data_IF_095267151335
#
_entry.id   IF_095267151335
#
_cell.length_a   1.000
_cell.length_b   1.000
_cell.length_c   1.000
_cell.angle_alpha   90.00
_cell.angle_beta   90.00
_cell.angle_gamma   90.00
#
_symmetry.space_group_name_H-M   'P 1'
#
loop_
_entity.id
_entity.type
_entity.pdbx_description
1 polymer ?
#
# COMPACT_ATOMS: atom_id res chain seq x y z
N UNK A 1 -16.77 28.11 49.02
CA UNK A 1 -16.32 27.56 47.45
C UNK A 1 -14.95 28.15 46.90
N UNK A 2 -13.53 26.93 46.97
CA UNK A 2 -12.72 27.07 46.33
C UNK A 2 -12.24 25.69 45.49
N UNK A 3 -12.50 26.07 44.30
CA UNK A 3 -12.15 25.41 43.22
C UNK A 3 -10.41 25.16 42.60
N UNK A 4 -10.18 24.06 43.27
CA UNK A 4 -8.77 24.26 42.65
C UNK A 4 -8.18 23.54 41.38
N UNK A 5 -8.14 24.43 40.27
CA UNK A 5 -8.48 23.71 38.89
C UNK A 5 -6.91 22.87 38.62
N UNK A 6 -6.81 21.69 38.68
CA UNK A 6 -5.23 20.59 38.42
C UNK A 6 -5.35 20.75 37.06
N UNK A 7 -4.16 21.00 36.77
CA UNK A 7 -3.39 20.72 35.77
C UNK A 7 -2.84 19.75 35.33
N UNK A 8 -3.70 18.99 34.48
CA UNK A 8 -3.27 17.47 34.35
C UNK A 8 -2.18 17.97 32.74
N UNK A 9 -0.47 17.87 33.23
CA UNK A 9 0.52 17.29 32.23
C UNK A 9 0.46 16.24 31.40
N UNK A 10 -0.44 16.15 30.70
CA UNK A 10 -0.23 15.15 29.25
C UNK A 10 1.32 14.60 28.98
N UNK A 11 1.63 13.61 29.76
CA UNK A 11 3.84 13.04 29.45
C UNK A 11 3.40 12.39 28.16
N UNK A 12 3.97 13.47 27.04
CA UNK A 12 3.86 13.07 25.54
C UNK A 12 4.81 12.05 25.54
N UNK A 13 4.72 10.79 25.91
CA UNK A 13 5.60 9.39 25.60
C UNK A 13 6.38 9.61 23.96
N UNK A 14 7.66 9.97 24.22
CA UNK A 14 8.45 9.93 22.60
C UNK A 14 8.07 8.32 22.17
N UNK A 15 6.96 9.02 20.44
CA UNK A 15 6.67 8.16 19.63
C UNK A 15 8.13 6.90 19.09
N UNK A 16 7.93 6.04 19.57
CA UNK A 16 9.10 5.11 19.32
C UNK A 16 9.77 5.14 17.94
N UNK A 17 11.24 5.85 18.09
CA UNK A 17 11.48 5.45 16.32
C UNK A 17 12.10 4.41 15.84
N UNK A 18 10.98 3.82 15.11
CA UNK A 18 11.14 2.24 14.66
C UNK A 18 12.41 1.76 13.50
N UNK A 19 13.25 3.30 13.33
CA UNK A 19 14.72 3.18 12.73
C UNK A 19 15.81 2.26 13.56
N UNK A 20 15.85 2.27 14.84
CA UNK A 20 16.99 1.66 15.92
C UNK A 20 16.69 0.08 16.20
N UNK A 21 16.08 -0.90 15.24
CA UNK A 21 16.17 -2.13 15.42
C UNK A 21 16.69 -3.10 14.31
N UNK A 22 17.64 -3.19 14.70
CA UNK A 22 18.27 -3.98 13.30
C UNK A 22 19.91 -4.43 13.77
N UNK A 23 20.27 -3.91 15.08
CA UNK A 23 21.46 -4.68 15.87
C UNK A 23 21.45 -4.99 16.69
N UNK A 24 20.24 -6.09 17.39
CA UNK A 24 20.44 -6.66 18.85
C UNK A 24 21.17 -7.59 18.83
N UNK A 25 22.08 -7.45 19.65
CA UNK A 25 23.05 -8.86 19.87
C UNK A 25 22.93 -9.29 21.14
N UNK A 26 22.93 -10.10 21.22
CA UNK A 26 22.72 -11.22 22.93
C UNK A 26 23.88 -11.64 23.47
N UNK A 27 24.16 -10.92 24.61
CA UNK A 27 25.44 -11.27 25.66
C UNK A 27 25.27 -12.00 26.44
N UNK A 28 26.09 -12.71 27.10
CA UNK A 28 25.96 -13.56 28.51
C UNK A 28 26.92 -12.64 29.56
N UNK A 29 27.11 -12.72 30.60
CA UNK A 29 27.97 -12.14 31.63
C UNK A 29 28.95 -12.96 31.93
N UNK A 30 30.32 -12.93 31.63
CA UNK A 30 31.36 -13.83 31.78
C UNK A 30 31.51 -14.02 33.27
N UNK A 31 31.00 -13.78 34.30
CA UNK A 31 31.06 -13.94 35.47
C UNK A 31 29.42 -13.91 36.26
N UNK A 32 29.02 -15.00 37.00
CA UNK A 32 27.30 -15.11 37.40
C UNK A 32 27.63 -14.02 38.27
N UNK A 33 26.13 -13.41 38.41
CA UNK A 33 25.88 -12.65 39.22
C UNK A 33 25.27 -13.29 40.58
N UNK A 34 25.75 -13.03 41.48
CA UNK A 34 25.06 -14.23 42.81
C UNK A 34 23.20 -13.39 42.60
N UNK A 35 22.75 -14.60 43.45
CA UNK A 35 21.54 -13.85 43.62
C UNK A 35 21.29 -12.85 44.64
N UNK A 36 20.11 -11.68 44.45
CA UNK A 36 19.77 -11.09 45.64
C UNK A 36 18.61 -11.95 46.26
N UNK A 37 18.36 -10.93 47.07
CA UNK A 37 16.90 -11.35 47.99
C UNK A 37 15.61 -11.34 47.08
N UNK A 38 14.60 -12.35 47.32
CA UNK A 38 13.38 -11.84 46.85
C UNK A 38 12.77 -10.30 46.75
N UNK A 39 12.72 -9.62 45.51
CA UNK A 39 12.32 -8.30 45.43
C UNK A 39 13.28 -7.60 45.97
N UNK A 40 14.45 -7.61 45.66
CA UNK A 40 15.53 -6.52 45.49
C UNK A 40 16.13 -6.89 44.50
N UNK A 41 16.69 -5.88 43.70
CA UNK A 41 17.56 -5.59 42.43
C UNK A 41 19.16 -6.51 43.23
N UNK A 42 19.56 -6.91 41.88
CA UNK A 42 20.59 -7.79 41.78
C UNK A 42 21.90 -6.61 42.03
N UNK A 43 22.63 -6.79 43.23
CA UNK A 43 23.83 -6.07 43.20
C UNK A 43 25.25 -6.33 42.58
N UNK A 44 25.02 -5.56 41.00
CA UNK A 44 25.89 -5.46 40.35
C UNK A 44 27.08 -4.52 40.54
N UNK A 45 27.56 -3.76 41.24
CA UNK A 45 28.20 -2.94 41.80
C UNK A 45 29.70 -3.15 40.80
N UNK A 46 30.48 -4.52 41.22
CA UNK A 46 31.47 -5.19 40.93
C UNK A 46 31.75 -5.11 39.55
N UNK A 47 33.06 -4.26 38.84
CA UNK A 47 33.54 -4.01 37.52
C UNK A 47 33.50 -5.79 36.18
N UNK A 48 33.69 -6.91 37.35
CA UNK A 48 33.80 -7.91 36.71
C UNK A 48 32.07 -8.19 36.07
N UNK A 49 31.45 -7.72 36.59
CA UNK A 49 29.97 -8.41 36.62
C UNK A 49 29.96 -7.51 34.90
N UNK A 50 30.57 -6.37 34.67
CA UNK A 50 30.15 -5.77 33.13
C UNK A 50 31.38 -6.42 31.92
N UNK A 51 32.00 -7.40 32.30
CA UNK A 51 32.17 -8.05 31.27
C UNK A 51 31.20 -9.25 30.50
N UNK A 52 31.37 -8.98 29.40
CA UNK A 52 30.39 -9.96 28.74
C UNK A 52 31.40 -10.60 27.31
N UNK A 53 30.58 -11.17 27.14
CA UNK A 53 30.91 -12.74 26.10
C UNK A 53 29.69 -12.65 25.29
N UNK A 54 30.36 -12.46 23.52
CA UNK A 54 29.62 -12.28 22.90
C UNK A 54 28.76 -14.22 22.39
N UNK A 55 27.49 -14.06 22.71
CA UNK A 55 26.48 -15.26 22.50
C UNK A 55 25.70 -15.37 21.06
N UNK A 56 25.25 -14.57 20.95
CA UNK A 56 24.45 -14.64 19.66
C UNK A 56 24.52 -13.40 18.69
N UNK A 57 24.43 -12.84 17.43
CA UNK A 57 24.23 -12.01 16.98
C UNK A 57 23.19 -11.75 15.89
N UNK A 58 21.65 -11.19 16.13
CA UNK A 58 20.42 -11.23 15.95
C UNK A 58 20.46 -11.13 14.36
N UNK A 59 21.39 -9.73 13.69
CA UNK A 59 21.34 -9.17 12.67
C UNK A 59 22.15 -10.27 11.60
N UNK A 60 22.44 -11.37 11.58
CA UNK A 60 22.91 -12.23 10.59
C UNK A 60 22.22 -13.85 10.16
N UNK A 61 20.61 -13.49 10.97
CA UNK A 61 19.79 -14.49 11.45
C UNK A 61 18.87 -14.51 10.02
N UNK A 62 18.56 -15.28 9.31
CA UNK A 62 17.31 -15.26 7.85
C UNK A 62 16.07 -14.43 8.64
N UNK A 63 15.97 -13.24 7.95
CA UNK A 63 14.66 -12.75 8.69
C UNK A 63 13.18 -13.65 7.80
N UNK A 64 12.29 -13.73 8.88
CA UNK A 64 10.93 -14.47 8.44
C UNK A 64 10.06 -13.07 7.56
N UNK A 65 9.32 -13.99 6.47
CA UNK A 65 8.48 -13.21 5.64
C UNK A 65 7.22 -12.27 6.66
N UNK A 66 6.77 -11.40 6.22
CA UNK A 66 5.99 -10.50 6.96
C UNK A 66 4.49 -11.15 6.47
N UNK A 67 3.59 -11.15 7.32
CA UNK A 67 2.48 -11.58 6.58
C UNK A 67 1.03 -10.32 7.11
N UNK A 68 0.87 -10.02 5.75
CA UNK A 68 0.18 -8.90 5.25
C UNK A 68 -1.28 -9.35 4.87
N UNK A 69 -2.23 -8.59 5.07
CA UNK A 69 -3.44 -8.78 4.00
C UNK A 69 -3.68 -7.72 3.39
N UNK A 70 -3.74 -7.63 2.09
CA UNK A 70 -3.76 -6.59 0.38
C UNK A 70 -5.03 -6.04 0.80
N UNK A 71 -5.72 -4.49 1.30
CA UNK A 71 -6.41 -4.24 1.33
C UNK A 71 -6.97 -3.43 -0.47
N UNK A 72 -5.75 -3.25 -1.35
CA UNK A 72 -5.96 -3.03 -2.91
C UNK A 72 -5.02 -4.11 -3.46
N UNK A 73 -5.57 -4.33 -4.83
CA UNK A 73 -4.95 -5.19 -6.09
C UNK A 73 -3.62 -4.48 -5.96
N UNK A 74 -2.16 -5.55 -5.65
CA UNK A 74 -1.51 -4.84 -5.84
C UNK A 74 -0.33 -5.97 -7.23
N UNK A 75 0.29 -4.88 -7.76
CA UNK A 75 0.60 -5.39 -8.78
C UNK A 75 1.80 -6.72 -8.51
N UNK A 76 2.18 -8.16 -9.13
CA UNK A 76 2.73 -9.04 -8.73
C UNK A 76 2.77 -9.65 -7.27
N UNK A 77 2.05 -9.04 -6.38
CA UNK A 77 1.60 -9.58 -5.06
C UNK A 77 0.39 -10.35 -4.79
N UNK A 78 -0.72 -9.93 -5.12
CA UNK A 78 -1.91 -10.33 -5.25
C UNK A 78 -3.13 -9.49 -5.28
N UNK A 79 -4.17 -9.97 -5.07
CA UNK A 79 -5.65 -9.15 -5.07
C UNK A 79 -6.09 -8.80 -3.95
N UNK A 80 -7.00 -7.84 -3.43
CA UNK A 80 -7.71 -7.24 -2.48
C UNK A 80 -8.20 -8.28 -1.56
N UNK A 81 -7.97 -8.60 -0.17
CA UNK A 81 -8.31 -9.60 0.82
C UNK A 81 -7.55 -10.81 0.66
N UNK A 82 -6.59 -10.97 -0.16
CA UNK A 82 -5.69 -12.04 -0.11
C UNK A 82 -4.46 -11.66 1.19
N UNK A 83 -4.18 -12.99 1.93
CA UNK A 83 -3.35 -12.84 2.85
C UNK A 83 -1.82 -13.08 2.31
N UNK A 84 -0.70 -12.05 2.08
CA UNK A 84 0.14 -12.62 1.32
C UNK A 84 1.85 -12.27 2.77
N UNK A 85 2.72 -13.30 1.79
CA UNK A 85 4.14 -13.19 2.91
C UNK A 85 5.49 -12.51 2.04
N UNK A 86 5.35 -11.50 2.16
CA UNK A 86 6.56 -10.35 1.93
C UNK A 86 7.35 -10.02 2.94
N UNK A 87 8.78 -9.30 2.02
CA UNK A 87 10.02 -9.06 2.83
C UNK A 87 9.76 -7.81 3.22
N UNK A 88 9.77 -7.72 4.90
CA UNK A 88 9.86 -6.95 6.08
C UNK A 88 10.37 -5.60 5.11
N UNK A 89 11.17 -5.26 4.48
CA UNK A 89 11.07 -3.77 3.78
C UNK A 89 10.08 -3.46 2.84
N UNK A 90 9.88 -4.39 1.96
CA UNK A 90 9.25 -3.97 0.92
C UNK A 90 7.76 -3.77 1.46
N UNK A 91 6.81 -5.09 2.56
CA UNK A 91 5.90 -4.77 3.49
C UNK A 91 5.66 -3.31 3.81
N UNK A 92 6.98 -3.05 5.00
CA UNK A 92 6.97 -1.68 5.34
C UNK A 92 6.93 -0.40 4.94
N UNK A 93 7.90 -0.25 3.72
CA UNK A 93 8.17 0.70 3.26
C UNK A 93 7.17 1.17 2.01
N UNK A 94 6.39 -0.41 1.56
CA UNK A 94 5.37 -0.01 0.34
C UNK A 94 4.01 -0.53 0.36
N UNK A 95 3.73 -1.38 1.50
CA UNK A 95 2.93 -1.87 1.53
C UNK A 95 1.77 -0.98 2.42
N UNK A 96 2.62 -1.44 4.06
CA UNK A 96 1.74 -0.59 5.27
C UNK A 96 2.23 1.54 5.31
N UNK A 97 3.29 1.37 4.76
CA UNK A 97 3.32 3.18 4.43
C UNK A 97 2.53 3.77 3.35
N UNK A 98 1.55 3.06 2.48
CA UNK A 98 1.10 3.80 1.48
C UNK A 98 -0.16 3.02 1.59
N UNK A 99 -0.90 2.40 2.81
CA UNK A 99 -2.14 2.17 3.35
C UNK A 99 -2.97 1.02 1.98
N UNK A 100 -1.94 0.10 1.57
CA UNK A 100 -2.07 -0.75 0.76
C UNK A 100 -2.10 -2.51 1.06
N UNK A 101 -1.79 -2.66 2.37
CA UNK A 101 -1.86 -3.77 2.79
C UNK A 101 -2.17 -3.31 4.40
N UNK A 102 -2.85 -4.03 5.25
CA UNK A 102 -2.87 -4.05 6.87
C UNK A 102 -2.51 -4.95 7.23
N UNK A 103 -1.64 -5.15 8.66
CA UNK A 103 -1.23 -6.40 9.82
C UNK A 103 -2.36 -7.61 9.51
N UNK A 104 -1.69 -9.11 9.19
CA UNK A 104 -2.37 -10.06 9.89
C UNK A 104 -2.99 -10.88 11.18
N UNK A 105 -3.56 -9.24 11.33
CA UNK A 105 -3.74 -9.96 12.96
C UNK A 105 -5.07 -10.13 13.13
N UNK A 106 -5.78 -11.56 13.99
CA UNK A 106 -6.87 -12.51 14.12
C UNK A 106 -8.10 -11.15 14.06
N UNK A 107 -8.07 -9.93 14.49
CA UNK A 107 -9.18 -9.20 14.22
C UNK A 107 -9.68 -8.92 12.74
N UNK A 108 -8.48 -8.67 12.04
CA UNK A 108 -8.62 -8.41 10.86
C UNK A 108 -8.42 -9.32 9.64
N UNK A 109 -7.98 -10.85 10.31
CA UNK A 109 -8.38 -11.60 9.78
C UNK A 109 -9.61 -11.75 9.75
N UNK A 110 -10.43 -12.09 10.24
CA UNK A 110 -12.37 -11.80 10.63
C UNK A 110 -13.27 -10.88 9.97
N UNK A 111 -12.51 -9.63 10.09
CA UNK A 111 -13.33 -8.85 8.62
C UNK A 111 -13.08 -9.02 7.63
N UNK A 112 -11.75 -9.40 7.28
CA UNK A 112 -11.76 -10.11 5.73
C UNK A 112 -12.47 -11.43 5.50
N UNK A 113 -12.09 -12.21 6.03
CA UNK A 113 -12.72 -13.05 5.79
C UNK A 113 -14.45 -12.65 5.70
N UNK A 114 -14.85 -12.21 6.69
CA UNK A 114 -16.59 -11.75 6.27
C UNK A 114 -16.98 -11.00 4.99
N UNK A 115 -16.28 -10.08 4.67
CA UNK A 115 -15.68 -8.92 3.31
C UNK A 115 -16.13 -10.10 2.73
N UNK A 116 -14.65 -11.32 2.51
CA UNK A 116 -15.33 -12.11 1.15
C UNK A 116 -15.80 -12.84 1.24
N UNK A 117 -16.53 -13.10 2.10
CA UNK A 117 -18.27 -14.32 2.64
C UNK A 117 -18.98 -13.30 1.88
N UNK A 118 -19.22 -12.16 2.03
CA UNK A 118 -20.82 -11.09 1.77
C UNK A 118 -20.37 -10.98 0.15
N UNK A 119 -18.75 -10.79 -0.28
CA UNK A 119 -18.68 -10.88 -1.71
C UNK A 119 -18.85 -12.05 -2.39
N UNK A 120 -18.76 -13.48 -2.48
CA UNK A 120 -18.74 -14.61 -2.76
C UNK A 120 -20.62 -14.76 -2.83
N UNK A 121 -21.29 -13.97 -1.52
CA UNK A 121 -22.36 -13.80 -1.71
C UNK A 121 -23.28 -13.51 -2.80
N UNK A 122 -22.55 -12.45 -2.82
CA UNK A 122 -23.00 -11.73 -4.18
C UNK A 122 -23.51 -9.74 -3.77
N UNK A 123 -23.70 -10.13 -2.69
CA UNK A 123 -24.03 -8.56 -1.62
C UNK A 123 -22.96 -7.47 -1.75
N UNK A 124 -22.03 -7.52 -2.20
CA UNK A 124 -20.85 -6.55 -2.34
C UNK A 124 -20.16 -6.89 -4.03
N UNK A 125 -19.75 -5.34 -4.71
CA UNK A 125 -20.15 -5.68 -6.00
C UNK A 125 -18.35 -6.02 -6.04
N UNK A 126 -18.85 -6.91 -7.05
CA UNK A 126 -16.97 -7.74 -7.38
C UNK A 126 -15.76 -6.85 -7.49
N UNK A 127 -14.83 -6.62 -7.35
CA UNK A 127 -13.80 -6.26 -7.18
C UNK A 127 -12.65 -7.01 -8.70
N UNK A 128 -12.40 -5.45 -9.52
CA UNK A 128 -11.55 -5.87 -10.25
C UNK A 128 -10.05 -6.73 -10.06
N UNK A 129 -9.65 -7.75 -10.73
CA UNK A 129 -8.62 -8.16 -10.33
C UNK A 129 -7.64 -7.32 -10.71
N UNK A 130 -6.07 -7.85 -10.34
CA UNK A 130 -4.79 -6.51 -10.76
C UNK A 130 -4.55 -7.28 -12.60
N UNK A 131 -5.09 -8.53 -12.55
CA UNK A 131 -5.14 -8.45 -14.24
C UNK A 131 -6.36 -8.01 -14.85
N UNK A 132 -7.37 -8.20 -14.74
CA UNK A 132 -8.36 -7.73 -15.05
C UNK A 132 -7.90 -5.75 -15.49
N UNK A 133 -7.22 -5.53 -14.02
CA UNK A 133 -6.96 -3.81 -14.73
C UNK A 133 -5.95 -3.60 -15.80
N UNK A 134 -5.24 -4.30 -15.52
CA UNK A 134 -3.39 -4.31 -16.59
C UNK A 134 -4.38 -4.69 -17.87
N UNK A 135 -4.48 -5.86 -18.35
CA UNK A 135 -5.37 -6.25 -19.34
C UNK A 135 -6.20 -4.59 -19.82
N UNK A 136 -5.93 -4.38 -20.51
CA UNK A 136 -7.06 -3.03 -21.42
C UNK A 136 -8.41 -4.20 -21.71
N UNK A 137 -9.24 -4.24 -21.14
CA UNK A 137 -10.17 -5.39 -20.98
C UNK A 137 -11.44 -4.84 -22.31
N UNK A 138 -10.87 -5.77 -23.67
CA UNK A 138 -11.66 -5.52 -24.92
C UNK A 138 -13.14 -6.15 -24.65
N UNK A 139 -14.00 -4.83 -24.75
CA UNK A 139 -15.17 -5.35 -24.47
C UNK A 139 -15.38 -5.79 -25.74
N UNK A 140 -16.38 -7.15 -25.98
CA UNK A 140 -16.65 -7.30 -27.25
C UNK A 140 -17.89 -6.24 -27.80
N UNK A 141 -18.10 -6.18 -28.42
CA UNK A 141 -19.12 -5.26 -29.62
C UNK A 141 -20.47 -5.34 -28.99
N UNK A 142 -20.91 -6.83 -28.56
CA UNK A 142 -22.75 -6.64 -28.56
C UNK A 142 -22.59 -6.74 -26.70
N UNK A 143 -21.61 -6.23 -26.27
CA UNK A 143 -21.40 -5.48 -24.50
C UNK A 143 -21.63 -4.40 -24.94
N UNK A 144 -21.54 -3.66 -25.76
CA UNK A 144 -21.59 -2.11 -25.74
C UNK A 144 -22.89 -1.40 -26.15
N UNK A 145 -23.55 -0.66 -25.48
CA UNK A 145 -24.73 -0.39 -25.98
C UNK A 145 -24.67 1.23 -26.16
N UNK A 146 -24.47 1.64 -27.37
CA UNK A 146 -24.14 3.34 -27.86
C UNK A 146 -25.58 3.99 -27.28
N UNK A 147 -25.74 5.13 -27.29
CA UNK A 147 -27.31 5.54 -27.82
C UNK A 147 -27.68 5.61 -28.91
N UNK A 148 -28.82 5.97 -29.12
CA UNK A 148 -29.52 5.23 -30.42
C UNK A 148 -29.10 6.74 -31.28
N UNK A 149 -29.09 7.88 -30.87
CA UNK A 149 -28.15 8.86 -31.72
C UNK A 149 -27.24 8.54 -32.19
N UNK A 150 -26.77 8.64 -33.34
CA UNK A 150 -25.07 8.47 -34.17
C UNK A 150 -24.19 9.57 -33.57
N UNK A 151 -23.13 9.59 -32.95
CA UNK A 151 -22.17 10.02 -32.89
C UNK A 151 -21.13 10.64 -33.26
N UNK A 152 -21.88 12.11 -33.63
CA UNK A 152 -21.17 12.22 -35.12
C UNK A 152 -20.31 13.60 -34.83
N UNK A 153 -20.36 14.11 -32.96
CA UNK A 153 -19.52 15.39 -32.36
C UNK A 153 -18.35 14.47 -31.96
N UNK A 154 -17.32 15.39 -31.62
CA UNK A 154 -16.38 15.23 -31.05
C UNK A 154 -16.55 15.98 -29.80
N UNK A 155 -16.47 14.82 -28.13
CA UNK A 155 -16.68 15.05 -26.89
C UNK A 155 -16.58 13.77 -25.95
N UNK A 156 -17.35 14.13 -24.86
CA UNK A 156 -17.92 13.70 -24.11
C UNK A 156 -18.63 13.04 -24.14
N UNK A 157 -19.02 11.61 -23.95
CA UNK A 157 -20.48 10.73 -24.10
C UNK A 157 -20.35 9.62 -23.14
N UNK A 158 -21.73 8.74 -23.09
CA UNK A 158 -21.53 7.56 -22.01
C UNK A 158 -22.11 6.50 -22.90
N UNK A 159 -21.51 5.30 -22.67
CA UNK A 159 -21.79 3.89 -22.83
C UNK A 159 -22.13 3.12 -22.01
N UNK A 160 -23.27 2.45 -22.09
CA UNK A 160 -23.56 1.48 -21.07
C UNK A 160 -22.91 -0.01 -21.63
N UNK A 161 -21.94 -0.40 -20.41
CA UNK A 161 -21.29 -1.57 -21.13
C UNK A 161 -22.31 -2.47 -20.10
N UNK A 162 -22.58 -4.13 -20.70
CA UNK A 162 -23.36 -4.89 -20.14
C UNK A 162 -22.19 -6.68 -20.11
N UNK A 163 -21.86 -6.77 -18.69
CA UNK A 163 -20.74 -7.61 -18.67
C UNK A 163 -22.24 -8.89 -18.34
N UNK A 164 -21.81 -9.64 -19.02
CA UNK A 164 -22.36 -11.28 -18.93
C UNK A 164 -23.81 -11.54 -19.03
N UNK A 165 -24.91 -10.04 -19.38
CA UNK A 165 -25.80 -10.42 -19.57
C UNK A 165 -26.72 -9.77 -18.20
N UNK A 166 -26.16 -9.55 -17.41
CA UNK A 166 -26.55 -8.94 -16.22
C UNK A 166 -26.26 -8.04 -15.20
N UNK A 167 -25.31 -7.42 -15.60
CA UNK A 167 -24.70 -6.20 -14.89
C UNK A 167 -24.44 -5.57 -16.17
N UNK A 168 -25.11 -3.84 -15.76
CA UNK A 168 -25.22 -2.87 -16.96
C UNK A 168 -24.50 -1.76 -15.70
N UNK A 169 -22.69 -1.53 -16.75
CA UNK A 169 -22.39 -0.01 -16.19
C UNK A 169 -22.01 0.79 -16.97
N UNK A 170 -22.24 2.09 -16.50
CA UNK A 170 -22.29 3.09 -17.37
C UNK A 170 -20.83 3.80 -17.82
N UNK A 171 -20.12 3.73 -18.33
CA UNK A 171 -18.74 3.79 -18.15
C UNK A 171 -18.51 5.27 -19.69
N UNK A 172 -17.75 6.40 -18.96
CA UNK A 172 -17.44 8.03 -20.13
C UNK A 172 -16.61 7.23 -20.73
N UNK A 173 -17.59 7.46 -22.57
CA UNK A 173 -16.30 7.32 -23.54
C UNK A 173 -15.70 8.81 -24.01
N UNK A 174 -14.54 9.05 -24.59
CA UNK A 174 -14.27 10.17 -25.67
C UNK A 174 -14.28 9.72 -27.13
N UNK A 175 -14.54 10.49 -28.03
CA UNK A 175 -14.59 10.60 -29.43
C UNK A 175 -13.49 11.89 -29.95
N UNK A 176 -12.66 11.19 -29.90
CA UNK A 176 -11.52 11.81 -30.76
C UNK A 176 -11.20 11.68 -32.20
N UNK A 177 -10.32 12.82 -32.88
CA UNK A 177 -9.93 12.26 -34.07
C UNK A 177 -9.18 11.54 -33.93
N UNK A 178 -9.53 10.81 -35.46
CA UNK A 178 -8.40 9.26 -35.62
C UNK A 178 -7.25 9.63 -36.10
N UNK A 179 -6.10 9.48 -35.10
CA UNK A 179 -5.09 9.96 -35.77
C UNK A 179 -4.10 8.43 -35.89
N UNK A 180 -3.93 8.89 -37.50
CA UNK A 180 -2.86 7.42 -38.39
C UNK A 180 -1.70 6.86 -36.96
N UNK A 181 -1.62 5.91 -36.57
CA UNK A 181 -0.73 4.82 -35.87
C UNK A 181 0.80 5.86 -36.62
N UNK A 182 1.38 6.48 -35.69
CA UNK A 182 2.61 6.87 -35.85
C UNK A 182 3.99 5.61 -35.67
N UNK A 183 4.57 5.31 -37.07
CA UNK A 183 5.54 4.42 -36.71
C UNK A 183 6.36 5.02 -35.61
N UNK A 184 6.87 3.92 -35.36
CA UNK A 184 7.75 3.61 -33.98
C UNK A 184 9.29 5.01 -33.88
N UNK A 185 9.80 5.05 -34.92
CA UNK A 185 10.63 6.33 -35.66
C UNK A 185 10.22 7.55 -35.58
N UNK A 186 8.80 7.93 -36.15
CA UNK A 186 8.03 8.84 -35.76
C UNK A 186 7.99 9.47 -34.48
N UNK A 187 7.37 8.05 -33.96
CA UNK A 187 6.85 8.83 -32.38
C UNK A 187 8.61 9.08 -31.28
N UNK A 188 9.79 8.92 -31.89
CA UNK A 188 10.63 9.38 -31.01
C UNK A 188 11.07 10.44 -31.93
N UNK A 189 11.36 10.60 -32.65
CA UNK A 189 11.60 12.19 -33.43
C UNK A 189 10.56 13.58 -33.17
N UNK A 190 9.09 12.62 -32.55
CA UNK A 190 8.09 14.09 -32.19
C UNK A 190 8.46 14.37 -30.83
N UNK A 191 8.92 13.41 -30.11
CA UNK A 191 9.03 13.36 -28.48
C UNK A 191 10.67 14.04 -28.07
N UNK A 192 11.61 14.34 -29.20
CA UNK A 192 12.96 14.79 -29.14
C UNK A 192 12.46 16.60 -29.99
N UNK A 193 11.24 16.63 -30.08
CA UNK A 193 10.71 17.95 -30.52
C UNK A 193 10.66 19.04 -29.25
N UNK A 194 11.29 19.77 -28.78
CA UNK A 194 10.89 20.98 -28.13
C UNK A 194 10.00 21.76 -28.29
N UNK A 195 8.77 22.06 -27.32
CA UNK A 195 7.88 22.96 -27.64
C UNK A 195 7.93 24.33 -27.68
N UNK A 196 8.19 24.98 -29.14
CA UNK A 196 8.02 26.15 -29.75
C UNK A 196 7.71 27.25 -28.72
N UNK A 197 8.54 28.06 -27.91
CA UNK A 197 8.04 29.14 -27.27
C UNK A 197 6.86 30.34 -27.81
N UNK A 198 5.91 30.06 -27.27
CA UNK A 198 4.44 30.74 -27.67
C UNK A 198 4.90 32.15 -27.41
N UNK A 199 4.80 32.85 -28.62
CA UNK A 199 4.87 34.54 -28.60
C UNK A 199 3.97 35.19 -28.03
N UNK A 200 4.80 35.58 -26.98
CA UNK A 200 3.73 36.90 -26.21
C UNK A 200 3.21 38.01 -27.00
N UNK A 201 1.98 38.33 -27.72
CA UNK A 201 1.48 39.29 -28.21
C UNK A 201 2.19 40.38 -27.12
N UNK A 202 2.69 41.28 -27.81
CA UNK A 202 3.24 42.82 -27.27
C UNK A 202 1.64 43.82 -27.43
N UNK A 203 0.91 44.11 -26.17
CA UNK A 203 -0.16 45.57 -25.83
C UNK A 203 1.25 46.71 -25.39
N UNK A 204 1.09 47.52 -26.92
CA UNK A 204 1.82 48.72 -26.66
C UNK A 204 1.60 49.53 -25.90
N UNK A 205 2.30 50.27 -24.98
CA UNK A 205 1.97 51.38 -24.21
C UNK A 205 0.78 52.25 -24.05
#
# INVERSE_FOLDING_TARGET
GAGGRGSVQAASEPFPDFSALQETVVVERWWKVPLSKKDREPRIKHPRFRVFRLVEDLKHRPKEPLELILTEPVEDVGNRGETVFVHRSFGRNHLLFHNRAVYASPENKKFFEEENRLREEGKLPRLQSHSGMKLGVVVPPQALTLPEEPITQLGSYWCDVTVNGLDTVRVPLSVQLFAEPKSSSQRLRLAQKEPEPAKREGGKP
#
